data_IF_059956796621
#
_entry.id   IF_059956796621
#
_cell.length_a   1.000
_cell.length_b   1.000
_cell.length_c   1.000
_cell.angle_alpha   90.00
_cell.angle_beta   90.00
_cell.angle_gamma   90.00
#
_symmetry.space_group_name_H-M   'P 1'
#
loop_
_entity.id
_entity.type
_entity.pdbx_description
1 polymer ?
#
# COMPACT_ATOMS: atom_id res chain seq x y z
N UNK A 1 5.43 21.33 9.64
CA UNK A 1 5.71 20.30 10.50
C UNK A 1 4.70 18.89 9.09
N UNK A 2 5.74 17.93 8.89
CA UNK A 2 4.93 17.36 7.98
C UNK A 2 3.82 16.10 8.76
N UNK A 3 2.88 16.28 8.53
CA UNK A 3 1.85 15.66 9.30
C UNK A 3 2.14 14.38 9.18
N UNK A 4 1.74 13.36 10.47
CA UNK A 4 1.43 12.01 10.48
C UNK A 4 0.46 11.42 9.59
N UNK A 5 0.47 10.21 9.19
CA UNK A 5 -0.63 9.69 8.72
C UNK A 5 -0.52 8.13 8.27
N UNK A 6 -1.67 7.19 7.93
CA UNK A 6 -1.41 6.32 7.22
C UNK A 6 -1.85 5.69 6.59
N UNK A 7 -1.66 5.43 5.51
CA UNK A 7 -2.03 4.66 4.25
C UNK A 7 -2.65 3.29 4.52
N UNK A 8 -3.57 3.50 3.89
CA UNK A 8 -4.45 1.56 4.07
C UNK A 8 -4.68 1.34 2.13
N UNK A 9 -3.57 0.01 1.50
CA UNK A 9 -4.13 0.18 -0.13
C UNK A 9 -4.42 -1.46 0.19
N UNK A 10 -5.32 -1.70 -0.94
CA UNK A 10 -5.30 -3.14 -1.12
C UNK A 10 -5.20 -3.14 -2.89
N UNK A 11 -4.64 -3.78 -3.24
CA UNK A 11 -4.35 -3.80 -4.60
C UNK A 11 -3.93 -5.65 -5.37
N UNK A 12 -4.55 -5.44 -6.37
CA UNK A 12 -4.13 -7.05 -6.86
C UNK A 12 -3.13 -6.94 -7.75
N UNK A 13 -2.29 -8.08 -8.06
CA UNK A 13 -0.84 -7.89 -8.25
C UNK A 13 -0.09 -9.12 -8.72
N UNK A 14 0.48 -9.08 -10.13
CA UNK A 14 1.44 -10.28 -10.30
C UNK A 14 2.66 -10.26 -9.80
N UNK A 15 2.74 -9.79 -8.63
CA UNK A 15 4.32 -9.82 -8.16
C UNK A 15 4.51 -8.65 -6.94
N UNK A 16 5.30 -8.13 -6.75
CA UNK A 16 5.97 -7.20 -5.60
C UNK A 16 7.27 -8.23 -4.80
N UNK A 17 8.10 -6.70 -3.92
CA UNK A 17 8.91 -7.00 -3.00
C UNK A 17 7.95 -7.07 -1.62
N UNK A 18 8.92 -7.69 -0.77
CA UNK A 18 8.55 -6.84 0.76
C UNK A 18 10.32 -7.43 1.30
N UNK A 19 10.90 -6.35 2.15
CA UNK A 19 12.02 -6.37 2.77
C UNK A 19 11.32 -6.70 4.49
N UNK A 20 11.59 -7.38 4.99
CA UNK A 20 10.89 -8.07 6.37
C UNK A 20 11.29 -6.91 7.38
N UNK A 21 10.40 -6.68 8.42
CA UNK A 21 10.97 -5.92 9.49
C UNK A 21 10.58 -6.77 10.77
N UNK A 22 10.95 -6.12 12.05
CA UNK A 22 10.29 -6.48 13.03
C UNK A 22 10.32 -8.79 13.13
N UNK A 23 9.60 -8.73 14.40
CA UNK A 23 9.70 -10.53 14.70
C UNK A 23 8.28 -11.07 14.36
N UNK A 24 7.37 -10.37 13.40
CA UNK A 24 6.30 -11.46 13.60
C UNK A 24 5.97 -11.78 11.98
N UNK A 25 6.85 -11.99 11.59
CA UNK A 25 6.99 -12.84 9.79
C UNK A 25 7.36 -14.21 9.44
N UNK A 26 6.51 -14.84 10.21
CA UNK A 26 6.34 -16.27 10.05
C UNK A 26 5.25 -16.73 9.43
N UNK A 27 5.76 -17.84 8.45
CA UNK A 27 4.70 -18.11 7.57
C UNK A 27 4.52 -19.64 7.64
N UNK A 28 3.49 -20.09 8.13
CA UNK A 28 3.14 -21.89 7.75
C UNK A 28 2.91 -21.88 6.32
N UNK A 29 3.27 -22.94 5.66
CA UNK A 29 3.66 -23.15 4.58
C UNK A 29 3.55 -25.26 4.46
N UNK A 30 2.15 -25.39 4.28
CA UNK A 30 1.53 -26.97 4.38
C UNK A 30 2.45 -27.66 3.34
N UNK A 31 3.01 -27.12 2.02
CA UNK A 31 3.54 -27.97 1.33
C UNK A 31 4.28 -26.84 0.00
N UNK A 32 5.22 -27.53 -0.44
CA UNK A 32 5.92 -26.64 -1.89
C UNK A 32 7.17 -27.72 -1.57
N UNK A 33 7.73 -26.63 -2.72
CA UNK A 33 8.57 -26.95 -3.69
C UNK A 33 9.83 -26.19 -3.27
N UNK A 34 10.78 -26.23 -2.39
CA UNK A 34 12.43 -25.37 -2.28
C UNK A 34 13.54 -25.76 -3.49
N UNK A 35 13.56 -24.58 -4.49
CA UNK A 35 14.52 -24.49 -5.19
C UNK A 35 16.00 -23.66 -4.62
N UNK A 36 16.83 -25.00 -4.47
CA UNK A 36 17.65 -23.67 -4.09
C UNK A 36 18.90 -24.08 -4.89
N UNK A 37 19.65 -22.88 -4.89
CA UNK A 37 20.44 -22.24 -6.26
C UNK A 37 22.20 -23.63 -5.87
N UNK A 38 22.11 -23.83 -7.29
CA UNK A 38 23.55 -25.07 -7.09
C UNK A 38 24.43 -24.15 -6.62
N UNK A 39 25.65 -24.66 -6.67
CA UNK A 39 27.16 -23.78 -6.27
C UNK A 39 27.82 -24.34 -7.51
N UNK A 40 27.30 -24.89 -8.69
CA UNK A 40 27.91 -25.47 -9.96
C UNK A 40 26.31 -25.90 -10.62
N UNK A 41 26.31 -24.73 -11.37
CA UNK A 41 25.04 -25.36 -12.62
C UNK A 41 25.59 -26.09 -13.49
N UNK A 42 24.54 -27.51 -13.61
CA UNK A 42 25.13 -28.05 -15.00
C UNK A 42 24.41 -28.30 -16.13
N UNK A 43 24.98 -27.23 -17.17
CA UNK A 43 24.14 -26.89 -18.37
C UNK A 43 24.20 -28.55 -19.50
N UNK A 44 24.78 -29.40 -18.92
CA UNK A 44 24.63 -30.58 -19.68
C UNK A 44 23.44 -31.66 -19.58
N UNK A 45 22.75 -30.99 -18.42
CA UNK A 45 21.28 -32.02 -18.07
C UNK A 45 20.52 -31.63 -19.42
N UNK A 46 19.96 -32.48 -19.56
CA UNK A 46 18.67 -32.05 -20.39
C UNK A 46 17.66 -31.12 -19.70
N UNK A 47 17.50 -30.35 -20.21
CA UNK A 47 16.18 -29.82 -19.60
C UNK A 47 14.77 -30.37 -19.83
N UNK A 48 14.38 -30.56 -18.43
CA UNK A 48 12.78 -31.52 -18.38
C UNK A 48 12.23 -31.12 -19.30
N UNK A 49 11.37 -31.99 -20.23
CA UNK A 49 10.38 -31.23 -21.31
C UNK A 49 9.39 -31.11 -20.86
N UNK A 50 8.90 -31.17 -19.15
CA UNK A 50 8.15 -30.39 -18.08
C UNK A 50 8.92 -29.07 -17.60
N UNK A 51 7.66 -28.30 -17.73
CA UNK A 51 8.26 -26.92 -17.05
C UNK A 51 8.49 -26.77 -15.17
N UNK A 52 9.26 -27.81 -15.16
CA UNK A 52 9.39 -28.05 -13.48
C UNK A 52 9.74 -26.84 -12.63
N UNK A 53 8.99 -26.71 -12.23
CA UNK A 53 8.85 -25.41 -10.57
C UNK A 53 10.57 -24.55 -10.64
N UNK A 54 11.37 -25.69 -10.43
CA UNK A 54 12.61 -25.18 -10.70
C UNK A 54 13.64 -26.17 -11.88
N UNK A 55 14.39 -25.35 -12.55
CA UNK A 55 14.91 -26.08 -13.63
C UNK A 55 16.36 -26.77 -12.91
N UNK A 56 16.45 -27.85 -12.96
CA UNK A 56 17.02 -28.57 -12.93
C UNK A 56 18.67 -28.33 -12.45
N UNK A 57 18.98 -27.84 -14.13
CA UNK A 57 20.22 -27.52 -14.62
C UNK A 57 20.83 -26.65 -13.27
N UNK A 58 20.08 -25.74 -12.74
CA UNK A 58 20.25 -24.58 -12.06
C UNK A 58 19.88 -24.73 -10.41
N UNK A 59 19.02 -25.35 -10.22
CA UNK A 59 18.36 -25.46 -8.71
C UNK A 59 18.38 -27.15 -8.34
N UNK A 60 18.59 -27.29 -7.15
CA UNK A 60 18.49 -28.67 -6.31
C UNK A 60 17.30 -28.67 -5.90
N UNK A 61 16.09 -29.44 -6.43
CA UNK A 61 15.02 -29.16 -5.93
C UNK A 61 14.67 -29.70 -4.57
N UNK A 62 14.10 -29.42 -3.31
CA UNK A 62 13.34 -30.09 -2.53
C UNK A 62 12.25 -30.28 -1.87
N UNK A 63 11.15 -31.48 -2.53
CA UNK A 63 10.23 -31.00 -1.67
C UNK A 63 9.56 -31.19 -0.49
N UNK A 64 8.86 -30.02 0.26
CA UNK A 64 8.45 -30.21 2.05
C UNK A 64 7.18 -30.58 2.36
N UNK A 65 7.10 -30.88 3.12
CA UNK A 65 5.39 -30.78 3.93
C UNK A 65 5.59 -30.44 4.88
N UNK A 66 4.59 -29.50 5.26
CA UNK A 66 4.72 -28.58 6.59
C UNK A 66 6.12 -27.83 7.14
N UNK A 67 6.25 -26.72 6.91
CA UNK A 67 7.09 -25.64 7.08
C UNK A 67 6.78 -24.21 7.88
N UNK A 68 7.37 -24.11 9.04
CA UNK A 68 7.50 -22.88 9.55
C UNK A 68 8.44 -22.36 8.60
N UNK A 69 8.27 -20.89 7.66
CA UNK A 69 9.44 -20.01 7.42
C UNK A 69 9.20 -18.78 7.75
N UNK A 70 10.63 -18.82 9.03
CA UNK A 70 10.63 -17.45 9.69
C UNK A 70 11.20 -16.74 9.12
N UNK A 71 10.52 -15.58 8.41
CA UNK A 71 11.56 -14.02 7.77
C UNK A 71 12.00 -13.18 8.71
N UNK A 72 13.14 -13.33 8.94
CA UNK A 72 13.70 -12.13 9.69
C UNK A 72 14.11 -10.95 9.47
N UNK A 73 14.44 -9.79 10.36
CA UNK A 73 14.90 -8.77 10.02
C UNK A 73 16.15 -8.21 8.83
N UNK A 74 15.18 -7.52 7.73
CA UNK A 74 16.52 -7.78 6.74
C UNK A 74 16.29 -8.58 5.33
N UNK A 75 15.67 -9.38 5.34
CA UNK A 75 15.43 -10.74 4.28
C UNK A 75 14.45 -9.59 3.48
N UNK A 76 14.90 -9.77 2.78
CA UNK A 76 14.29 -9.50 1.45
C UNK A 76 13.60 -10.60 0.07
N UNK A 77 12.83 -10.38 0.21
CA UNK A 77 11.86 -11.56 -0.92
C UNK A 77 11.29 -10.14 -2.13
N UNK A 78 11.43 -11.48 -2.88
CA UNK A 78 10.41 -10.66 -4.42
C UNK A 78 9.43 -12.36 -4.18
N UNK A 79 7.94 -11.63 -4.23
CA UNK A 79 7.26 -12.69 -4.69
C UNK A 79 6.23 -12.64 -6.19
N UNK A 80 5.73 -13.62 -6.60
CA UNK A 80 5.16 -13.63 -8.03
C UNK A 80 3.88 -14.93 -7.78
N UNK A 81 2.89 -14.88 -8.92
CA UNK A 81 2.39 -15.55 -9.10
C UNK A 81 2.24 -16.26 -10.48
N UNK A 82 2.73 -17.21 -10.77
CA UNK A 82 3.13 -17.88 -11.61
C UNK A 82 1.70 -18.44 -12.49
N UNK A 83 1.75 -18.33 -13.70
CA UNK A 83 0.84 -19.17 -15.15
C UNK A 83 0.01 -19.85 -14.21
N UNK A 84 0.43 -21.01 -13.63
CA UNK A 84 -0.36 -22.26 -12.88
C UNK A 84 -1.04 -21.90 -11.57
N UNK A 85 -1.28 -20.40 -11.49
CA UNK A 85 -1.49 -19.99 -9.44
C UNK A 85 -0.93 -20.16 -8.94
N UNK A 86 0.66 -21.01 -8.79
CA UNK A 86 1.59 -21.22 -7.74
C UNK A 86 2.07 -19.65 -7.23
N UNK A 87 2.04 -19.85 -5.85
CA UNK A 87 3.10 -18.45 -5.47
C UNK A 87 4.46 -18.75 -5.61
N UNK A 88 5.38 -18.16 -6.05
CA UNK A 88 6.85 -18.21 -6.22
C UNK A 88 7.07 -16.83 -5.33
N UNK A 89 8.38 -17.48 -4.64
CA UNK A 89 8.96 -16.89 -3.34
C UNK A 89 10.45 -16.62 -3.36
N UNK A 90 10.93 -15.75 -3.91
CA UNK A 90 12.48 -15.73 -4.16
C UNK A 90 13.10 -14.79 -3.75
N UNK A 91 13.96 -15.30 -3.04
CA UNK A 91 14.86 -14.66 -1.69
C UNK A 91 15.96 -13.70 -2.61
N UNK A 92 15.81 -12.16 -2.74
CA UNK A 92 16.87 -11.61 -3.22
C UNK A 92 17.96 -11.61 -1.99
N UNK A 93 17.68 -11.26 -0.84
CA UNK A 93 18.78 -10.94 0.60
C UNK A 93 18.56 -11.55 1.93
N UNK A 94 19.18 -12.72 2.25
CA UNK A 94 18.94 -13.43 3.11
C UNK A 94 19.97 -12.81 3.90
N UNK A 95 19.74 -11.89 5.25
CA UNK A 95 20.11 -11.53 6.34
C UNK A 95 20.51 -12.53 7.35
N UNK A 96 19.96 -13.80 7.28
CA UNK A 96 19.96 -14.27 8.46
C UNK A 96 20.59 -15.98 8.45
N UNK A 97 20.93 -16.30 7.36
CA UNK A 97 21.82 -17.63 7.19
C UNK A 97 20.59 -18.54 6.77
N UNK A 98 18.79 -18.78 6.63
CA UNK A 98 18.30 -19.74 7.30
C UNK A 98 17.90 -20.35 5.71
N UNK A 99 18.15 -19.24 5.17
CA UNK A 99 17.66 -19.78 2.97
C UNK A 99 18.54 -18.40 2.16
N UNK A 100 19.31 -19.25 2.05
CA UNK A 100 20.02 -19.05 1.23
C UNK A 100 19.40 -17.53 -0.03
N UNK A 101 20.02 -16.49 -0.11
CA UNK A 101 19.65 -15.49 -1.26
C UNK A 101 19.62 -16.55 -2.65
N UNK A 102 18.72 -16.17 -3.59
CA UNK A 102 18.72 -16.71 -4.88
C UNK A 102 17.49 -18.39 -4.72
N UNK A 103 17.28 -18.73 -3.67
CA UNK A 103 16.41 -19.65 -3.77
C UNK A 103 14.94 -19.32 -3.34
N UNK A 104 14.30 -20.21 -4.40
CA UNK A 104 12.84 -20.10 -4.69
C UNK A 104 12.63 -21.00 -3.98
N UNK A 105 11.15 -20.26 -3.22
CA UNK A 105 9.98 -21.40 -3.01
C UNK A 105 9.04 -21.48 -3.78
N UNK A 106 8.13 -22.79 -4.23
CA UNK A 106 7.02 -22.74 -5.11
C UNK A 106 5.83 -23.49 -3.96
N UNK A 107 4.68 -22.48 -3.31
CA UNK A 107 3.94 -23.17 -3.11
C UNK A 107 2.59 -23.31 -3.96
N UNK A 108 2.10 -24.65 -4.34
CA UNK A 108 0.91 -24.88 -5.15
C UNK A 108 -0.45 -24.28 -4.50
N UNK A 109 -0.71 -23.67 -5.99
CA UNK A 109 -2.23 -22.95 -5.64
C UNK A 109 -3.23 -23.42 -4.53
N UNK A 110 -3.10 -24.57 -5.04
CA UNK A 110 -4.51 -25.61 -3.79
C UNK A 110 -4.12 -25.35 -2.29
N UNK A 111 -2.63 -25.89 -2.28
CA UNK A 111 -2.46 -25.37 -0.88
C UNK A 111 -2.33 -23.78 -0.55
N UNK A 112 -1.65 -22.90 -0.99
CA UNK A 112 -1.85 -21.55 -0.87
C UNK A 112 -3.40 -21.58 -0.35
N UNK A 113 -4.32 -21.35 -1.36
CA UNK A 113 -5.65 -21.46 -1.21
C UNK A 113 -6.01 -21.88 -0.01
N UNK A 114 -5.52 -23.17 0.42
CA UNK A 114 -5.90 -24.09 1.95
C UNK A 114 -5.52 -23.09 3.47
N UNK A 115 -4.54 -22.24 3.17
CA UNK A 115 -3.78 -21.61 4.03
C UNK A 115 -4.54 -20.45 4.27
N UNK A 116 -4.68 -19.67 3.11
CA UNK A 116 -5.39 -18.33 2.81
C UNK A 116 -4.17 -17.09 3.40
N UNK A 117 -4.46 -16.56 4.25
CA UNK A 117 -3.62 -14.83 4.51
C UNK A 117 -1.85 -15.19 4.83
N UNK A 118 -0.74 -15.03 3.95
CA UNK A 118 0.24 -14.72 4.42
C UNK A 118 0.36 -13.80 5.05
N UNK A 119 0.83 -13.27 6.25
CA UNK A 119 0.86 -11.89 7.01
C UNK A 119 2.40 -11.34 6.92
N UNK A 120 2.15 -10.32 6.68
CA UNK A 120 3.63 -9.58 7.12
C UNK A 120 4.02 -7.94 7.26
N UNK A 121 5.28 -7.58 7.68
CA UNK A 121 5.61 -6.59 9.16
C UNK A 121 7.12 -6.29 7.91
N UNK A 122 7.11 -4.87 7.29
CA UNK A 122 8.12 -5.09 6.84
C UNK A 122 7.44 -3.91 5.22
N UNK A 123 8.77 -3.20 4.79
CA UNK A 123 8.91 -2.69 3.48
C UNK A 123 8.20 -3.34 2.00
N UNK A 124 7.03 -2.76 1.49
CA UNK A 124 6.93 -3.19 0.59
C UNK A 124 6.44 -2.70 -0.53
N UNK A 125 7.34 -3.27 -1.96
CA UNK A 125 6.90 -2.69 -3.45
C UNK A 125 5.80 -3.60 -3.81
N UNK A 126 4.86 -3.15 -4.35
CA UNK A 126 3.44 -3.21 -5.41
C UNK A 126 4.30 -3.35 -6.71
N UNK A 127 4.18 -4.32 -7.50
CA UNK A 127 4.08 -4.51 -8.85
C UNK A 127 5.73 -4.21 -9.50
N UNK A 128 6.13 -3.69 -10.74
CA UNK A 128 6.98 -3.50 -11.09
C UNK A 128 6.94 -2.62 -12.68
N UNK A 129 7.93 -1.89 -12.90
CA UNK A 129 7.39 -0.73 -14.00
C UNK A 129 7.59 -1.40 -15.50
N UNK A 130 6.64 -1.72 -16.28
CA UNK A 130 6.47 -2.19 -17.23
C UNK A 130 7.97 -2.24 -18.18
N UNK A 131 8.70 -3.28 -18.35
CA UNK A 131 9.90 -3.20 -18.72
C UNK A 131 9.84 -4.91 -19.99
N UNK A 132 10.49 -4.51 -21.36
CA UNK A 132 11.28 -5.96 -21.58
C UNK A 132 11.64 -7.14 -20.46
N UNK A 133 10.70 -8.13 -20.45
CA UNK A 133 10.87 -9.40 -20.01
C UNK A 133 9.93 -9.20 -18.12
N UNK A 134 9.43 -7.75 -17.79
CA UNK A 134 8.98 -8.02 -16.29
C UNK A 134 7.03 -8.75 -16.32
N UNK A 135 6.88 -9.42 -15.96
CA UNK A 135 6.06 -10.49 -15.23
C UNK A 135 5.12 -10.05 -13.88
N UNK A 136 5.35 -9.08 -13.14
CA UNK A 136 5.35 -8.86 -12.06
C UNK A 136 4.53 -7.40 -11.92
N UNK A 137 3.73 -7.19 -12.78
CA UNK A 137 3.14 -5.72 -12.56
C UNK A 137 1.60 -5.63 -11.96
N UNK A 138 1.52 -4.01 -11.33
CA UNK A 138 0.18 -4.80 -10.75
C UNK A 138 -0.75 -4.46 -11.49
N UNK A 139 -2.06 -4.88 -11.41
CA UNK A 139 -3.34 -5.10 -12.14
C UNK A 139 -4.17 -3.93 -11.62
N UNK A 140 -4.40 -3.55 -10.74
CA UNK A 140 -5.70 -3.00 -10.66
C UNK A 140 -5.24 -2.62 -8.49
N UNK A 141 -5.87 -1.36 -8.24
CA UNK A 141 -5.86 -0.86 -6.67
C UNK A 141 -6.61 0.17 -5.97
N UNK A 142 -6.79 0.24 -4.90
CA UNK A 142 -7.45 1.31 -4.36
C UNK A 142 -6.58 1.58 -2.84
N UNK A 143 -6.59 3.08 -2.78
CA UNK A 143 -5.69 3.92 -1.67
C UNK A 143 -6.39 4.43 -0.98
N UNK A 144 -5.95 4.34 0.09
CA UNK A 144 -6.64 5.52 1.22
C UNK A 144 -5.42 6.39 1.92
N UNK A 145 -5.43 7.62 2.03
CA UNK A 145 -4.66 8.49 3.64
C UNK A 145 -5.64 8.44 4.00
N UNK A 146 -5.27 8.48 5.30
CA UNK A 146 -5.97 7.97 7.26
C UNK A 146 -5.31 9.57 7.99
N UNK A 147 -5.95 10.62 8.50
CA UNK A 147 -5.23 11.18 9.39
C UNK A 147 -6.58 11.00 10.66
N UNK A 148 -5.34 11.33 11.50
CA UNK A 148 -6.26 11.71 13.09
C UNK A 148 -6.60 13.19 12.38
N UNK A 149 -7.88 13.53 12.96
CA UNK A 149 -9.01 14.39 12.84
C UNK A 149 -8.08 15.25 13.76
N UNK A 150 -8.34 16.43 13.77
CA UNK A 150 -7.78 17.53 14.51
C UNK A 150 -8.96 17.97 15.81
N UNK A 151 -10.19 17.84 15.21
CA UNK A 151 -11.93 18.17 15.60
C UNK A 151 -11.61 16.84 16.32
N UNK A 152 -11.35 15.82 15.75
CA UNK A 152 -12.19 14.65 16.47
C UNK A 152 -11.66 14.13 17.32
N UNK A 153 -10.08 14.41 17.50
CA UNK A 153 -9.08 13.69 18.56
C UNK A 153 -9.40 14.23 20.62
N UNK A 154 -10.61 15.47 20.20
CA UNK A 154 -10.92 15.72 21.53
C UNK A 154 -11.91 14.60 22.74
N UNK A 155 -12.67 14.31 21.29
CA UNK A 155 -14.15 13.33 21.89
C UNK A 155 -14.10 11.94 21.58
N UNK A 156 -12.85 11.61 20.04
CA UNK A 156 -12.98 9.95 20.23
C UNK A 156 -11.73 9.73 18.91
N UNK A 157 -11.03 8.74 19.12
CA UNK A 157 -9.93 8.69 17.95
C UNK A 157 -10.33 7.85 16.61
N UNK A 158 -11.04 8.94 16.19
CA UNK A 158 -11.55 8.95 14.59
C UNK A 158 -10.68 9.27 13.91
N UNK A 159 -10.11 8.22 13.02
CA UNK A 159 -9.56 8.26 11.61
C UNK A 159 -10.31 8.23 10.47
N UNK A 160 -9.82 10.17 9.82
CA UNK A 160 -10.52 10.37 8.48
C UNK A 160 -9.45 10.20 7.40
N UNK A 161 -10.39 9.87 6.39
CA UNK A 161 -9.85 9.82 5.20
C UNK A 161 -9.42 10.71 4.62
N UNK A 162 -8.59 11.57 3.97
CA UNK A 162 -7.88 12.55 3.50
C UNK A 162 -7.98 12.80 1.97
N UNK A 163 -7.51 11.40 1.64
CA UNK A 163 -7.60 11.69 0.14
C UNK A 163 -7.55 9.95 -0.19
N UNK A 164 -8.24 9.56 -1.15
CA UNK A 164 -7.91 8.23 -1.82
C UNK A 164 -8.21 8.44 -3.16
N UNK A 165 -7.56 7.14 -3.91
CA UNK A 165 -7.38 6.94 -5.19
C UNK A 165 -7.79 5.79 -6.00
N UNK A 166 -7.36 5.33 -7.44
CA UNK A 166 -6.96 4.21 -7.70
C UNK A 166 -6.23 3.79 -8.64
N UNK A 167 -5.33 3.05 -8.59
CA UNK A 167 -4.24 2.32 -9.18
C UNK A 167 -4.66 1.45 -10.52
N UNK A 168 -3.90 1.76 -11.84
CA UNK A 168 -3.97 1.23 -12.68
C UNK A 168 -2.97 0.14 -13.10
N UNK A 169 -3.60 -0.52 -14.11
CA UNK A 169 -2.69 -1.67 -14.41
C UNK A 169 -1.52 -1.08 -14.95
N UNK A 170 0.24 -1.52 -15.00
CA UNK A 170 0.95 -1.47 -14.99
C UNK A 170 1.72 -0.23 -14.33
N UNK A 171 1.69 -0.28 -13.13
CA UNK A 171 2.23 0.54 -12.24
C UNK A 171 3.14 0.28 -10.76
N UNK A 172 4.27 0.45 -10.70
CA UNK A 172 4.27 0.06 -9.36
C UNK A 172 4.23 0.74 -8.25
N UNK A 173 4.19 0.30 -7.42
CA UNK A 173 3.74 1.25 -6.04
C UNK A 173 4.75 0.83 -5.07
N UNK A 174 5.15 2.24 -4.13
CA UNK A 174 5.83 1.94 -2.72
C UNK A 174 5.13 3.37 -1.66
N UNK A 175 5.91 3.31 -0.35
CA UNK A 175 5.68 4.28 0.43
C UNK A 175 6.65 4.67 0.54
N UNK A 176 6.98 5.53 0.90
CA UNK A 176 7.95 6.86 1.23
C UNK A 176 7.79 8.04 2.64
N UNK A 177 8.66 7.91 3.36
CA UNK A 177 8.68 9.15 4.31
C UNK A 177 8.80 10.41 3.68
N UNK A 178 7.99 11.26 4.09
CA UNK A 178 7.90 12.61 3.26
C UNK A 178 9.07 13.60 3.64
N UNK A 179 9.34 14.10 2.64
CA UNK A 179 10.84 15.27 3.54
C UNK A 179 12.03 14.74 3.99
N UNK A 180 12.04 13.13 3.57
CA UNK A 180 13.18 12.68 4.11
C UNK A 180 14.61 11.98 2.81
N UNK A 181 15.98 12.39 2.85
CA UNK A 181 16.84 12.58 1.77
C UNK A 181 16.60 10.80 1.51
N UNK A 182 16.98 10.58 0.23
CA UNK A 182 16.68 9.37 -0.82
C UNK A 182 16.58 8.30 0.05
N UNK A 183 17.96 8.02 0.69
CA UNK A 183 18.32 6.37 1.54
C UNK A 183 17.39 6.55 2.31
N UNK A 184 16.92 7.13 3.11
CA UNK A 184 16.12 6.81 4.56
C UNK A 184 14.29 7.04 4.47
N UNK A 185 14.38 6.73 3.48
CA UNK A 185 12.65 7.22 3.23
C UNK A 185 11.87 6.15 3.14
N UNK A 186 12.17 4.62 3.78
CA UNK A 186 11.42 3.22 3.82
C UNK A 186 10.34 3.86 4.85
N UNK A 187 9.59 3.23 4.51
CA UNK A 187 8.16 2.90 5.69
C UNK A 187 7.39 1.56 5.72
N UNK A 188 7.63 1.58 6.62
CA UNK A 188 7.05 -0.01 7.70
C UNK A 188 5.37 -0.26 6.97
N UNK A 189 5.28 -1.45 6.80
CA UNK A 189 3.70 -1.61 6.23
C UNK A 189 3.63 -3.16 7.28
N UNK A 190 2.03 -2.92 7.80
CA UNK A 190 1.92 -4.45 7.85
C UNK A 190 0.69 -4.96 7.22
N UNK A 191 0.57 -6.00 6.60
CA UNK A 191 -0.04 -5.88 6.01
C UNK A 191 -0.12 -7.99 5.59
N UNK A 192 -0.94 -8.58 4.36
CA UNK A 192 -0.79 -9.44 3.98
C UNK A 192 -1.15 -10.00 2.49
N UNK A 193 -0.35 -11.00 2.31
CA UNK A 193 -0.77 -11.85 0.93
C UNK A 193 -1.79 -12.79 0.71
N UNK A 194 -2.81 -12.66 0.12
CA UNK A 194 -3.75 -13.79 -0.23
C UNK A 194 -4.24 -14.27 -1.83
N UNK A 195 -4.15 -15.24 -1.80
CA UNK A 195 -5.03 -15.86 -3.29
C UNK A 195 -5.54 -15.11 -3.89
N UNK A 196 -6.21 -14.74 -4.70
CA UNK A 196 -7.03 -14.16 -5.69
C UNK A 196 -8.44 -15.67 -6.07
N UNK A 197 -9.11 -15.32 -6.33
CA UNK A 197 -10.11 -16.50 -7.11
C UNK A 197 -9.80 -17.08 -7.87
N UNK A 198 -10.57 -18.47 -8.67
CA UNK A 198 -10.42 -19.06 -9.32
C UNK A 198 -10.00 -18.78 -10.87
N UNK A 199 -10.69 -17.54 -10.81
CA UNK A 199 -11.01 -17.09 -12.59
C UNK A 199 -10.15 -15.25 -12.22
N UNK A 200 -9.60 -15.34 -11.56
CA UNK A 200 -8.88 -14.02 -11.44
C UNK A 200 -7.24 -14.58 -11.65
N UNK A 201 -6.76 -13.59 -11.86
CA UNK A 201 -5.24 -13.64 -12.09
C UNK A 201 -4.43 -12.47 -11.01
N UNK A 202 -3.46 -12.93 -10.05
CA UNK A 202 -2.58 -12.17 -9.44
C UNK A 202 -2.56 -12.57 -8.05
N UNK A 203 -2.28 -11.76 -7.15
CA UNK A 203 -2.43 -12.17 -5.60
C UNK A 203 -2.66 -10.61 -5.22
N UNK A 204 -3.58 -10.90 -4.13
CA UNK A 204 -4.85 -9.42 -3.27
C UNK A 204 -3.13 -9.46 -2.29
N UNK A 205 -2.81 -7.87 -2.37
CA UNK A 205 -2.22 -7.46 -0.84
C UNK A 205 -2.97 -6.32 -0.54
N UNK A 206 -2.97 -6.76 1.13
CA UNK A 206 -3.90 -5.43 1.83
C UNK A 206 -2.69 -5.09 2.74
N UNK A 207 -2.80 -3.90 3.06
CA UNK A 207 -1.64 -3.06 3.69
C UNK A 207 -1.77 -2.03 4.25
N UNK A 208 -1.61 -1.71 5.91
CA UNK A 208 -1.45 0.07 6.04
C UNK A 208 -0.02 0.22 6.49
N UNK A 209 0.32 1.22 6.47
CA UNK A 209 1.58 1.55 6.53
C UNK A 209 1.39 1.97 8.20
N UNK A 210 2.85 2.03 9.14
CA UNK A 210 3.10 3.01 10.13
C UNK A 210 2.74 4.29 9.84
N UNK A 211 2.18 4.95 11.14
CA UNK A 211 1.35 6.00 11.76
C UNK A 211 2.92 7.24 11.18
N UNK A 212 3.23 7.37 10.29
CA UNK A 212 4.17 8.69 9.63
C UNK A 212 3.92 9.64 9.17
N UNK A 213 4.88 10.29 8.72
CA UNK A 213 4.74 11.40 7.78
C UNK A 213 4.96 10.35 6.28
N UNK A 214 3.97 9.79 5.82
CA UNK A 214 4.23 9.25 4.49
C UNK A 214 3.54 9.58 3.21
N UNK A 215 4.34 9.61 2.41
CA UNK A 215 3.76 9.77 0.85
C UNK A 215 3.90 8.69 0.28
N UNK A 216 2.81 8.36 -0.93
CA UNK A 216 2.37 7.18 -1.62
C UNK A 216 3.49 7.89 -3.28
N UNK A 217 4.22 6.53 -3.51
CA UNK A 217 4.57 6.83 -4.95
C UNK A 217 4.44 5.81 -5.78
N UNK A 218 3.88 6.53 -6.82
CA UNK A 218 2.72 5.30 -8.07
C UNK A 218 4.35 6.06 -9.11
N UNK A 219 4.86 4.81 -9.75
CA UNK A 219 5.19 5.12 -10.93
C UNK A 219 4.33 4.25 -12.10
N UNK A 220 4.44 5.24 -13.15
CA UNK A 220 3.39 4.37 -14.58
C UNK A 220 4.35 4.59 -15.34
N UNK A 221 4.28 3.78 -15.99
CA UNK A 221 4.69 3.41 -17.34
C UNK A 221 4.75 4.40 -18.41
N UNK A 222 5.79 5.20 -19.04
CA UNK A 222 6.04 6.23 -19.73
C UNK A 222 5.95 7.57 -19.02
N UNK A 223 5.94 7.51 -18.00
CA UNK A 223 6.40 8.82 -17.03
C UNK A 223 7.77 8.72 -16.72
N UNK A 224 8.54 9.73 -16.75
CA UNK A 224 10.01 10.00 -16.32
C UNK A 224 10.48 10.19 -14.98
N UNK A 225 9.15 10.03 -14.25
CA UNK A 225 9.30 10.29 -12.78
C UNK A 225 8.13 9.59 -12.31
N UNK A 226 8.27 9.29 -10.97
CA UNK A 226 6.92 8.94 -10.44
C UNK A 226 6.07 9.98 -9.89
N UNK A 227 5.13 10.03 -10.07
CA UNK A 227 3.91 10.50 -9.06
C UNK A 227 3.91 10.25 -7.77
N UNK A 228 4.21 11.52 -7.01
CA UNK A 228 4.11 11.64 -5.54
C UNK A 228 2.79 11.79 -5.09
N UNK A 229 2.29 11.32 -4.33
CA UNK A 229 0.51 11.80 -3.85
C UNK A 229 1.44 11.45 -2.09
N UNK A 230 0.90 13.11 -1.93
CA UNK A 230 0.98 13.66 -0.62
C UNK A 230 0.05 14.59 -0.28
N UNK A 231 -1.16 14.31 0.68
CA UNK A 231 -2.23 14.48 0.69
C UNK A 231 -1.76 15.74 1.30
N UNK A 232 -2.13 17.35 1.08
CA UNK A 232 -1.83 18.27 1.70
C UNK A 232 -3.02 18.97 2.41
N UNK A 233 -2.55 20.20 3.43
CA UNK A 233 -3.14 20.64 4.40
C UNK A 233 -4.66 21.32 3.75
N UNK A 234 -4.61 21.75 2.32
CA UNK A 234 -5.41 22.29 1.68
C UNK A 234 -7.01 21.13 1.15
N UNK A 235 -6.01 20.03 1.10
CA UNK A 235 -6.65 18.89 0.21
C UNK A 235 -7.79 18.47 1.47
N UNK A 236 -6.82 18.47 3.13
CA UNK A 236 -7.95 18.04 4.09
C UNK A 236 -9.19 19.17 4.38
N UNK A 237 -8.31 19.93 4.08
CA UNK A 237 -10.11 21.42 4.65
C UNK A 237 -11.75 21.52 3.50
N UNK A 238 -10.52 21.19 2.13
CA UNK A 238 -11.83 21.03 1.04
C UNK A 238 -12.48 19.68 1.49
N UNK A 239 -12.09 18.17 2.49
CA UNK A 239 -12.94 17.01 2.13
C UNK A 239 -13.36 17.36 3.66
N UNK A 240 -13.26 18.20 4.25
CA UNK A 240 -14.05 17.86 5.84
C UNK A 240 -15.21 18.87 5.36
N UNK A 241 -16.19 17.27 5.75
CA UNK A 241 -17.99 17.55 5.83
C UNK A 241 -18.18 18.77 7.10
N UNK A 242 -17.40 18.85 8.41
CA UNK A 242 -17.47 19.87 9.61
C UNK A 242 -16.83 20.88 9.33
N UNK A 243 -16.24 21.53 8.54
CA UNK A 243 -15.49 22.63 8.12
C UNK A 243 -16.80 23.18 7.32
N UNK A 244 -17.33 22.36 6.60
CA UNK A 244 -18.25 23.17 5.15
C UNK A 244 -19.26 23.35 6.32
N UNK A 245 -19.48 22.36 7.23
CA UNK A 245 -21.16 22.57 8.35
C UNK A 245 -20.52 23.89 8.91
N UNK A 246 -19.44 24.26 9.71
CA UNK A 246 -18.82 25.44 10.43
C UNK A 246 -19.41 27.03 9.25
N UNK A 247 -18.90 27.05 7.97
CA UNK A 247 -18.73 27.77 6.95
C UNK A 247 -20.16 28.03 6.49
N UNK A 248 -21.22 26.99 6.55
CA UNK A 248 -22.23 27.30 6.18
C UNK A 248 -23.28 27.82 7.40
N UNK A 249 -23.05 27.47 8.86
CA UNK A 249 -23.87 27.67 10.19
C UNK A 249 -23.06 29.06 10.19
N UNK A 250 -21.78 29.80 9.91
CA UNK A 250 -21.20 30.97 10.38
C UNK A 250 -21.91 31.97 9.13
N UNK A 251 -21.99 31.67 7.53
CA UNK A 251 -22.84 32.06 6.90
C UNK A 251 -24.28 32.42 7.07
N UNK A 252 -24.64 31.65 7.73
CA UNK A 252 -26.15 32.05 8.22
C UNK A 252 -26.17 32.90 9.70
N UNK A 253 -25.10 32.68 10.45
CA UNK A 253 -24.97 33.48 11.73
C UNK A 253 -24.76 34.78 11.11
N UNK A 254 -23.97 35.10 10.07
CA UNK A 254 -23.44 36.48 9.58
C UNK A 254 -24.80 37.17 8.74
N UNK A 255 -25.80 36.39 8.11
CA UNK A 255 -26.82 36.75 7.19
C UNK A 255 -27.69 37.31 7.97
N UNK A 256 -28.00 36.38 9.39
CA UNK A 256 -28.91 36.64 10.84
C UNK A 256 -28.61 38.46 11.07
N UNK A 257 -27.35 38.34 11.81
CA UNK A 257 -26.81 39.76 12.19
C UNK A 257 -26.73 40.72 11.43
N UNK A 258 -26.96 40.60 9.80
CA UNK A 258 -26.76 41.87 8.67
C UNK A 258 -28.65 41.77 8.83
N UNK A 259 -29.20 41.14 8.79
CA UNK A 259 -31.08 41.04 8.75
C UNK A 259 -30.84 42.12 10.28
N UNK A 260 -31.17 41.52 11.20
CA UNK A 260 -30.96 42.38 12.82
C UNK A 260 -30.40 43.91 12.95
N UNK A 261 -29.09 44.12 11.52
CA UNK A 261 -28.97 45.82 11.44
C UNK A 261 -29.66 46.48 10.72
N UNK A 262 -30.14 45.44 9.37
CA UNK A 262 -31.00 46.17 9.19
C UNK A 262 -32.36 46.54 9.77
N UNK A 263 -33.31 45.62 10.09
CA UNK A 263 -34.15 46.11 10.76
C UNK A 263 -34.06 47.06 12.17
N UNK A 264 -32.92 46.60 12.79
CA UNK A 264 -32.68 48.31 13.85
C UNK A 264 -32.38 49.44 12.93
N UNK A 265 -31.91 49.59 12.03
CA UNK A 265 -31.77 50.96 11.04
C UNK A 265 -33.05 51.34 10.64
N UNK A 266 -33.34 50.40 10.11
CA UNK A 266 -35.66 50.51 9.82
C UNK A 266 -36.08 51.82 10.82
N UNK A 267 -36.08 50.55 11.71
CA UNK A 267 -37.01 51.15 13.07
C UNK A 267 -36.17 52.26 13.40
N UNK A 268 -35.17 52.68 13.73
CA UNK A 268 -34.77 54.03 13.65
C UNK A 268 -35.11 55.35 13.44
N UNK A 269 -34.92 54.82 11.77
CA UNK A 269 -35.31 55.89 10.86
C UNK A 269 -36.96 56.35 11.29
N UNK A 270 -37.95 55.20 11.50
CA UNK A 270 -39.23 55.56 11.82
C UNK A 270 -39.42 56.44 12.93
N UNK A 271 -38.70 56.70 14.17
CA UNK A 271 -38.50 57.22 15.21
C UNK A 271 -38.23 58.61 15.39
N UNK A 272 -37.50 59.23 13.77
CA UNK A 272 -37.03 60.40 14.11
C UNK A 272 -37.79 60.85 12.72
N UNK A 273 -39.11 61.41 12.16
CA UNK A 273 -39.37 61.98 11.59
C UNK A 273 -39.40 63.38 11.09
N UNK A 274 -38.67 64.15 11.92
CA UNK A 274 -38.25 65.45 12.18
C UNK A 274 -37.08 66.12 11.66
N UNK A 275 -36.49 65.69 11.30
CA UNK A 275 -34.75 65.95 10.41
C UNK A 275 -34.82 65.99 9.10
N UNK A 276 -36.40 67.27 8.56
CA UNK A 276 -36.04 67.49 6.97
C UNK A 276 -35.39 69.08 6.93
N UNK A 277 -34.24 69.17 7.00
CA UNK A 277 -33.83 70.69 6.87
C UNK A 277 -33.95 71.26 5.37
N UNK A 278 -34.89 72.13 5.71
CA UNK A 278 -35.33 73.25 4.59
C UNK A 278 -34.26 74.47 4.53
#
# INVERSE_FOLDING_TARGET
MARERTFSLVARSLGGTIAFEGELNDWMIQSGVECRLRDSPDFRMLAARDVSLCDARIYEATTFAERIVAWRDGTEIAWRRAASGALQITVQNDATATIPSGTLIVVPDADWRGHGALAFQGIVGIGRTVSSGSDDYLLEGTWQALQSGMAVSIFRDVTDVVQSGTLTRGSAVDFRRDGAPQDDTAVTSFGHLTPTEDDQRGVIVTLLTQHAPVALRVNHFGLNAPTLFKPDWVDAISSSTMLFAIAVMLSLLIGILELGTAVARQWHGRINPDDDPS
#
